data_IF_093774369450
#
_entry.id   IF_093774369450
#
_cell.length_a   1.000
_cell.length_b   1.000
_cell.length_c   1.000
_cell.angle_alpha   90.00
_cell.angle_beta   90.00
_cell.angle_gamma   90.00
#
_symmetry.space_group_name_H-M   'P 1'
#
loop_
_entity.id
_entity.type
_entity.pdbx_description
1 polymer ?
#
# COMPACT_ATOMS: atom_id res chain seq x y z
N UNK A 1 -40.93 -31.53 10.27
CA UNK A 1 -40.21 -30.20 11.36
C UNK A 1 -39.86 -29.32 10.24
N UNK A 2 -40.56 -28.15 10.47
CA UNK A 2 -40.01 -27.18 9.33
C UNK A 2 -39.04 -26.25 9.82
N UNK A 3 -37.73 -25.87 9.17
CA UNK A 3 -37.37 -24.84 9.53
C UNK A 3 -36.17 -24.18 10.90
N UNK A 4 -35.34 -23.98 10.32
CA UNK A 4 -34.66 -22.38 11.04
C UNK A 4 -33.04 -22.36 10.48
N UNK A 5 -32.67 -22.78 8.87
CA UNK A 5 -31.90 -22.28 8.35
C UNK A 5 -31.87 -20.66 8.64
N UNK A 6 -31.40 -20.52 9.93
CA UNK A 6 -30.75 -19.01 9.95
C UNK A 6 -29.52 -18.55 9.08
N UNK A 7 -30.36 -17.71 7.78
CA UNK A 7 -29.70 -17.18 6.78
C UNK A 7 -29.53 -15.96 7.37
N UNK A 8 -28.29 -16.14 7.92
CA UNK A 8 -27.19 -14.90 8.38
C UNK A 8 -26.65 -14.28 6.41
N UNK A 9 -27.47 -14.10 6.37
CA UNK A 9 -27.22 -12.82 4.99
C UNK A 9 -26.09 -11.88 5.47
N UNK A 10 -25.42 -11.92 5.17
CA UNK A 10 -24.63 -10.53 5.55
C UNK A 10 -24.44 -9.42 4.74
N UNK A 11 -25.66 -8.29 5.75
CA UNK A 11 -26.43 -7.40 5.12
C UNK A 11 -24.27 -6.24 4.45
N UNK A 12 -24.14 -6.93 3.82
CA UNK A 12 -22.74 -6.40 3.26
C UNK A 12 -22.91 -4.68 2.89
N UNK A 13 -22.58 -3.70 3.62
CA UNK A 13 -22.58 -2.31 2.53
C UNK A 13 -21.81 -2.20 1.35
N UNK A 14 -22.01 -2.69 -0.06
CA UNK A 14 -21.58 -2.84 -1.22
C UNK A 14 -20.80 -1.43 -1.40
N UNK A 15 -21.93 -0.27 -1.20
CA UNK A 15 -21.23 0.81 -1.50
C UNK A 15 -19.94 1.47 -0.67
N UNK A 16 -20.14 1.17 0.55
CA UNK A 16 -18.68 1.41 1.35
C UNK A 16 -17.78 0.34 1.20
N UNK A 17 -18.11 -0.36 1.60
CA UNK A 17 -16.94 -1.72 0.98
C UNK A 17 -16.29 -1.47 -0.35
N UNK A 18 -16.63 -1.32 -1.60
CA UNK A 18 -16.37 -0.66 -2.86
C UNK A 18 -15.59 0.82 -2.47
N UNK A 19 -16.05 1.70 -1.62
CA UNK A 19 -15.24 3.33 -1.42
C UNK A 19 -14.31 2.68 -0.91
N UNK A 20 -13.74 1.94 0.57
CA UNK A 20 -12.89 1.12 1.17
C UNK A 20 -11.95 0.65 0.07
N UNK A 21 -12.03 -0.03 -0.91
CA UNK A 21 -11.61 -1.18 -1.64
C UNK A 21 -11.15 -0.19 -3.01
N UNK A 22 -11.52 0.99 -3.27
CA UNK A 22 -10.51 2.07 -4.23
C UNK A 22 -10.13 2.74 -3.53
N UNK A 23 -9.72 2.86 -2.24
CA UNK A 23 -8.81 3.85 -1.77
C UNK A 23 -7.55 2.75 -1.14
N UNK A 24 -7.63 1.52 -1.12
CA UNK A 24 -6.95 0.12 -0.72
C UNK A 24 -5.70 0.36 -2.15
N UNK A 25 -6.52 0.22 -3.42
CA UNK A 25 -6.15 0.38 -4.83
C UNK A 25 -5.44 1.20 -5.05
N UNK A 26 -5.89 2.50 -4.87
CA UNK A 26 -5.40 3.77 -5.08
C UNK A 26 -4.27 4.26 -4.07
N UNK A 27 -4.02 3.81 -3.00
CA UNK A 27 -2.78 3.63 -2.21
C UNK A 27 -1.83 2.45 -3.26
N UNK A 28 -1.79 1.26 -3.72
CA UNK A 28 -1.07 0.33 -4.43
C UNK A 28 -0.77 1.19 -5.61
N UNK A 29 -1.08 2.37 -6.28
CA UNK A 29 -0.94 2.83 -7.44
C UNK A 29 -0.03 3.68 -7.20
N UNK A 30 -0.10 4.87 -5.90
CA UNK A 30 0.73 5.23 -5.11
C UNK A 30 2.05 4.41 -4.77
N UNK A 31 2.39 3.78 -4.09
CA UNK A 31 2.89 3.03 -3.57
C UNK A 31 3.88 2.25 -4.88
N UNK A 32 3.13 1.62 -5.84
CA UNK A 32 4.17 1.07 -6.95
C UNK A 32 4.67 2.74 -7.65
N UNK A 33 4.23 3.84 -7.61
CA UNK A 33 5.03 5.26 -8.21
C UNK A 33 6.07 5.54 -7.46
N UNK A 34 5.80 5.49 -6.01
CA UNK A 34 6.55 5.54 -5.36
C UNK A 34 8.29 4.84 -5.22
N UNK A 35 7.78 3.12 -5.49
CA UNK A 35 8.68 2.38 -5.81
C UNK A 35 9.55 2.38 -7.12
N UNK A 36 8.31 2.99 -7.56
CA UNK A 36 9.55 3.13 -9.23
C UNK A 36 10.09 4.67 -9.12
N UNK A 37 9.88 5.80 -8.30
CA UNK A 37 10.80 6.77 -8.50
C UNK A 37 11.68 6.40 -7.37
N UNK A 38 11.38 5.61 -6.32
CA UNK A 38 12.88 4.87 -5.67
C UNK A 38 13.59 4.29 -6.72
N UNK A 39 13.25 3.56 -7.48
CA UNK A 39 14.37 2.81 -8.04
C UNK A 39 14.76 3.53 -9.53
N UNK A 40 14.12 4.34 -9.87
CA UNK A 40 15.02 5.56 -11.01
C UNK A 40 15.76 6.60 -10.27
N UNK A 41 15.19 7.09 -8.76
CA UNK A 41 16.34 8.57 -8.42
C UNK A 41 17.37 7.33 -7.71
N UNK A 42 17.62 6.61 -7.44
CA UNK A 42 18.47 5.52 -6.84
C UNK A 42 19.40 4.59 -7.88
N UNK A 43 18.76 4.39 -9.21
CA UNK A 43 19.22 3.75 -10.13
C UNK A 43 19.40 1.46 -9.41
N UNK A 44 19.01 0.99 -10.51
CA UNK A 44 18.81 -0.28 -10.25
C UNK A 44 19.84 -1.11 -9.54
N UNK A 45 21.04 -0.48 -9.36
CA UNK A 45 22.44 -1.01 -8.33
C UNK A 45 22.33 -0.48 -7.14
N UNK A 46 21.23 -0.39 -6.34
CA UNK A 46 20.84 -0.14 -4.63
C UNK A 46 21.25 -1.42 -3.90
N UNK A 47 22.70 -1.96 -4.21
CA UNK A 47 23.55 -2.75 -3.05
C UNK A 47 24.33 -1.82 -2.50
N UNK A 48 24.82 -0.93 -2.36
CA UNK A 48 25.69 -0.22 -2.47
C UNK A 48 25.39 0.87 -0.71
N UNK A 49 23.68 1.22 -1.00
CA UNK A 49 23.77 2.55 0.05
C UNK A 49 23.60 2.50 1.35
N UNK A 50 23.94 1.19 1.71
CA UNK A 50 24.17 1.10 3.42
C UNK A 50 25.65 1.31 3.79
N UNK A 51 26.34 1.54 3.24
CA UNK A 51 27.41 1.42 4.01
C UNK A 51 28.30 2.99 4.21
N UNK A 52 28.09 4.32 2.86
CA UNK A 52 27.99 5.45 3.01
C UNK A 52 27.16 5.95 4.11
N UNK A 53 26.03 5.95 4.44
CA UNK A 53 24.87 6.45 5.68
C UNK A 53 26.05 6.22 6.78
N UNK A 54 26.23 4.95 7.09
CA UNK A 54 27.16 4.11 7.92
C UNK A 54 28.40 4.92 8.49
N UNK A 55 29.33 5.19 7.52
CA UNK A 55 30.67 5.82 7.55
C UNK A 55 30.27 8.23 8.04
N UNK A 56 28.96 8.29 6.90
CA UNK A 56 28.86 9.74 7.61
C UNK A 56 28.35 9.80 9.01
N UNK A 57 27.56 9.04 9.56
CA UNK A 57 26.96 8.68 11.08
C UNK A 57 28.31 8.84 12.02
N UNK A 58 29.17 7.74 11.42
CA UNK A 58 30.55 7.88 12.52
C UNK A 58 31.47 8.73 12.72
N UNK A 59 31.20 9.46 11.23
CA UNK A 59 32.00 10.80 10.97
C UNK A 59 31.82 12.03 10.98
N UNK A 60 30.56 11.75 11.46
CA UNK A 60 29.46 12.95 12.32
C UNK A 60 29.67 12.91 13.91
N UNK A 61 29.72 11.30 14.25
CA UNK A 61 29.66 11.37 15.84
C UNK A 61 30.87 11.16 16.34
N UNK A 62 32.41 11.01 15.66
CA UNK A 62 33.37 11.93 15.96
C UNK A 62 33.73 13.34 15.67
N UNK A 63 32.98 13.66 15.28
CA UNK A 63 32.51 15.57 14.61
C UNK A 63 32.05 16.34 16.02
N UNK A 64 30.93 15.54 16.59
CA UNK A 64 30.16 15.77 17.48
C UNK A 64 31.06 15.53 19.35
N UNK A 65 31.44 14.52 19.11
CA UNK A 65 32.34 14.27 20.42
C UNK A 65 33.56 15.36 20.87
N UNK A 66 34.46 15.48 19.28
CA UNK A 66 35.31 16.44 19.37
C UNK A 66 35.00 18.08 19.59
N UNK A 67 33.53 18.28 19.60
CA UNK A 67 32.71 19.63 19.74
C UNK A 67 32.04 19.80 21.21
N UNK A 68 31.82 18.39 21.72
CA UNK A 68 30.86 18.68 22.66
C UNK A 68 31.91 18.27 24.14
N UNK A 69 33.19 18.18 23.83
CA UNK A 69 34.49 18.48 24.70
C UNK A 69 34.59 19.70 25.17
N UNK A 70 34.37 20.76 24.27
CA UNK A 70 34.11 21.88 24.61
C UNK A 70 33.29 22.89 25.51
N UNK A 71 31.91 22.28 25.50
CA UNK A 71 31.17 23.01 26.32
C UNK A 71 29.69 22.17 26.92
N UNK A 72 30.51 22.40 28.29
CA UNK A 72 29.60 21.61 29.38
C UNK A 72 28.21 22.47 29.83
N UNK A 73 27.09 21.52 29.88
CA UNK A 73 26.08 22.07 30.42
C UNK A 73 24.80 22.66 29.73
N UNK A 74 24.23 21.40 28.79
CA UNK A 74 22.95 21.42 28.64
C UNK A 74 22.34 20.18 28.59
N UNK A 75 21.16 19.34 29.43
CA UNK A 75 20.46 18.31 29.18
C UNK A 75 19.86 17.93 27.58
N UNK A 76 21.07 17.13 27.25
CA UNK A 76 21.27 16.96 25.61
C UNK A 76 20.52 16.08 25.24
N UNK A 77 19.23 16.38 24.61
CA UNK A 77 18.46 15.30 24.14
C UNK A 77 19.45 15.30 22.82
N UNK A 78 20.10 13.75 22.89
CA UNK A 78 20.92 13.40 21.73
C UNK A 78 20.71 13.60 20.44
N UNK A 79 20.71 14.55 19.74
CA UNK A 79 20.54 14.83 18.27
C UNK A 79 20.63 13.45 17.44
N UNK A 80 21.61 13.14 17.56
CA UNK A 80 21.70 11.24 16.82
C UNK A 80 20.85 10.53 17.70
N UNK A 81 20.56 10.41 18.71
CA UNK A 81 19.44 9.57 19.65
C UNK A 81 18.16 9.60 19.01
N UNK A 82 17.80 10.58 18.96
CA UNK A 82 16.33 11.81 17.85
C UNK A 82 16.50 10.91 16.39
N UNK A 83 17.95 11.53 15.79
CA UNK A 83 17.89 11.00 14.28
C UNK A 83 17.68 9.72 14.04
N UNK A 84 18.21 8.69 15.05
CA UNK A 84 18.13 7.34 14.86
C UNK A 84 17.01 7.09 15.19
N UNK A 85 16.07 7.14 16.12
CA UNK A 85 14.75 7.16 16.58
C UNK A 85 13.63 7.31 15.54
N UNK A 86 14.02 8.68 14.35
CA UNK A 86 13.26 9.03 13.20
C UNK A 86 12.98 7.74 12.20
N UNK A 87 14.80 7.64 12.08
CA UNK A 87 15.12 6.95 10.90
C UNK A 87 14.64 5.64 11.17
N UNK A 88 14.54 4.97 12.78
CA UNK A 88 14.07 3.69 12.70
C UNK A 88 12.21 3.87 12.76
N UNK A 89 11.54 5.06 12.99
CA UNK A 89 9.87 5.20 12.82
C UNK A 89 10.06 4.94 11.11
N UNK A 90 10.99 6.21 10.33
CA UNK A 90 10.56 5.99 9.01
C UNK A 90 10.85 4.49 8.31
N UNK A 91 11.70 3.68 8.41
CA UNK A 91 11.93 2.21 8.00
C UNK A 91 10.95 1.37 8.67
N UNK A 92 10.55 1.48 9.81
CA UNK A 92 8.97 0.63 10.28
C UNK A 92 7.39 1.19 9.51
N UNK A 93 7.89 2.49 9.08
CA UNK A 93 6.78 2.66 8.01
C UNK A 93 6.72 2.46 6.82
N UNK A 94 7.73 2.05 6.41
CA UNK A 94 8.13 1.52 4.99
C UNK A 94 7.73 0.18 5.36
N UNK A 95 7.94 -1.09 6.26
CA UNK A 95 7.45 -2.25 6.36
C UNK A 95 6.03 -2.49 6.59
N UNK A 96 5.94 -1.55 7.29
CA UNK A 96 3.94 -1.58 7.32
C UNK A 96 3.46 -0.80 5.63
N UNK A 97 4.17 -0.60 5.23
CA UNK A 97 3.66 -0.05 3.98
C UNK A 97 3.86 -1.29 2.91
N UNK A 98 5.11 -1.57 3.01
CA UNK A 98 5.28 -3.06 2.29
C UNK A 98 4.44 -4.44 2.42
N UNK A 99 4.31 -4.46 3.79
CA UNK A 99 3.13 -5.63 4.19
C UNK A 99 1.53 -5.58 3.74
N UNK A 100 1.51 -4.28 3.60
CA UNK A 100 0.23 -3.59 3.12
C UNK A 100 -0.30 -3.94 1.32
N UNK A 101 1.04 -3.45 1.41
CA UNK A 101 1.12 -3.85 -0.69
C UNK A 101 1.27 -5.37 -0.72
N UNK A 102 2.31 -6.45 -0.20
CA UNK A 102 2.18 -7.71 -0.68
C UNK A 102 1.06 -8.02 -0.39
N UNK A 103 0.05 -8.20 0.92
CA UNK A 103 -1.45 -8.78 1.41
C UNK A 103 -2.34 -8.28 0.68
N UNK A 104 -2.24 -6.64 -0.48
CA UNK A 104 -3.14 -6.38 -1.43
C UNK A 104 -2.90 -7.31 -2.43
N UNK A 105 -1.65 -7.40 -3.36
CA UNK A 105 -1.54 -8.27 -4.59
C UNK A 105 -1.21 -9.30 -4.29
N UNK A 106 -0.75 -10.11 -3.26
CA UNK A 106 -1.45 -11.12 -2.79
C UNK A 106 -2.99 -11.36 -2.90
N UNK A 107 -3.98 -10.81 -2.70
CA UNK A 107 -4.98 -10.69 -2.54
C UNK A 107 -5.90 -11.07 -4.61
N UNK A 108 -4.96 -9.80 -4.96
CA UNK A 108 -5.64 -9.02 -5.96
C UNK A 108 -4.71 -10.90 -7.24
N UNK A 109 -4.19 -11.48 -6.86
CA UNK A 109 -3.80 -12.56 -7.68
C UNK A 109 -4.35 -13.80 -7.43
N UNK A 110 -5.49 -14.04 -6.45
CA UNK A 110 -6.26 -14.82 -6.22
C UNK A 110 -7.31 -14.41 -6.48
N UNK A 111 -7.73 -13.92 -7.66
CA UNK A 111 -8.84 -13.23 -8.40
C UNK A 111 -9.04 -14.15 -9.91
N UNK A 112 -9.70 -14.49 -10.43
CA UNK A 112 -9.76 -14.72 -11.77
C UNK A 112 -9.11 -14.05 -12.46
N UNK A 113 -8.18 -14.11 -13.49
CA UNK A 113 -7.67 -13.97 -14.62
C UNK A 113 -8.33 -12.58 -15.26
N UNK A 114 -9.07 -12.19 -15.73
CA UNK A 114 -10.20 -11.28 -16.47
C UNK A 114 -10.67 -9.80 -15.22
N UNK A 115 -10.86 -10.57 -13.99
CA UNK A 115 -10.86 -9.56 -12.79
C UNK A 115 -9.57 -9.03 -12.47
N UNK A 116 -8.33 -9.98 -12.29
CA UNK A 116 -7.48 -9.23 -11.46
C UNK A 116 -6.55 -8.15 -13.19
N UNK A 117 -7.23 -8.87 -14.37
CA UNK A 117 -6.41 -7.95 -15.29
C UNK A 117 -7.22 -6.36 -15.41
N UNK A 118 -8.59 -6.58 -15.01
CA UNK A 118 -9.08 -5.24 -15.11
C UNK A 118 -8.91 -4.47 -14.03
N UNK A 119 -8.64 -4.84 -12.71
CA UNK A 119 -8.32 -4.57 -11.49
C UNK A 119 -6.91 -3.93 -11.50
N UNK A 120 -5.96 -4.58 -12.17
CA UNK A 120 -4.72 -4.12 -12.56
C UNK A 120 -4.84 -2.56 -13.56
N UNK A 121 -5.53 -3.00 -14.74
CA UNK A 121 -5.48 -2.12 -16.08
C UNK A 121 -6.10 -0.39 -14.98
N UNK A 122 -7.21 -0.59 -14.40
CA UNK A 122 -7.37 0.37 -14.15
C UNK A 122 -6.35 1.41 -13.15
N UNK A 123 -6.74 0.50 -11.87
CA UNK A 123 -5.95 1.43 -10.62
C UNK A 123 -4.34 1.20 -10.78
N UNK A 124 -3.35 0.12 -10.75
CA UNK A 124 -2.13 0.36 -11.05
C UNK A 124 -1.84 0.66 -12.00
N UNK A 125 -2.18 0.09 -13.31
CA UNK A 125 -1.24 0.74 -14.76
C UNK A 125 -2.15 2.21 -15.08
N UNK A 126 -3.16 2.26 -14.63
CA UNK A 126 -3.96 3.75 -14.88
C UNK A 126 -4.46 4.02 -16.44
N UNK A 127 -4.44 2.83 -17.48
CA UNK A 127 -4.80 3.17 -18.52
C UNK A 127 -6.17 3.83 -19.13
N UNK A 128 -6.14 4.81 -20.10
CA UNK A 128 -7.09 5.01 -20.72
C UNK A 128 -8.63 3.97 -20.72
N UNK A 129 -9.60 4.68 -20.16
CA UNK A 129 -10.55 3.94 -19.89
C UNK A 129 -11.21 3.35 -21.64
N UNK A 130 -11.01 3.79 -22.88
CA UNK A 130 -10.79 3.55 -23.78
C UNK A 130 -10.22 2.21 -24.66
N UNK A 131 -8.72 1.98 -23.50
CA UNK A 131 -7.84 0.84 -24.07
C UNK A 131 -8.77 -0.11 -23.03
N UNK A 132 -8.62 0.58 -21.58
CA UNK A 132 -9.69 -1.01 -21.20
C UNK A 132 -10.75 -1.98 -21.35
N UNK A 133 -11.56 -1.25 -22.32
CA UNK A 133 -12.93 -1.84 -22.54
C UNK A 133 -12.66 -2.05 -23.92
N UNK A 134 -11.51 -2.01 -24.79
CA UNK A 134 -10.70 -2.70 -25.99
C UNK A 134 -9.79 -4.05 -25.07
N UNK A 135 -9.13 -4.20 -24.14
CA UNK A 135 -8.77 -5.19 -23.76
C UNK A 135 -9.65 -6.46 -23.02
N UNK A 136 -10.92 -5.85 -22.68
CA UNK A 136 -11.94 -6.40 -22.02
C UNK A 136 -12.72 -7.13 -22.91
N UNK A 137 -12.42 -6.65 -24.12
CA UNK A 137 -13.45 -7.56 -25.56
C UNK A 137 -13.92 -6.65 -26.32
N UNK A 138 -13.79 -5.37 -26.04
CA UNK A 138 -14.52 -4.31 -26.91
C UNK A 138 -16.34 -4.16 -26.47
N UNK A 139 -15.92 -4.00 -24.54
CA UNK A 139 -17.55 -3.95 -23.84
C UNK A 139 -18.09 -3.19 -23.74
N UNK A 140 -19.32 -2.34 -23.59
CA UNK A 140 -19.80 -1.05 -23.08
C UNK A 140 -19.64 -0.74 -21.63
N UNK A 141 -19.47 1.01 -21.39
CA UNK A 141 -19.18 1.38 -20.20
C UNK A 141 -19.91 0.69 -19.03
N UNK A 142 -21.01 0.48 -19.32
CA UNK A 142 -21.93 -0.19 -18.18
C UNK A 142 -22.09 -1.63 -17.66
N UNK A 143 -21.18 -2.28 -18.73
CA UNK A 143 -20.48 -3.78 -18.07
C UNK A 143 -19.58 -3.69 -17.97
N UNK A 144 -18.53 -2.88 -18.00
CA UNK A 144 -17.19 -2.61 -17.36
C UNK A 144 -16.60 -1.94 -16.14
N UNK A 145 -18.49 -1.27 -15.27
CA UNK A 145 -18.61 -0.80 -14.81
C UNK A 145 -19.23 -2.20 -13.23
N UNK A 146 -20.15 -2.41 -14.18
CA UNK A 146 -20.23 -3.53 -13.41
C UNK A 146 -19.56 -4.55 -13.12
N UNK A 147 -18.48 -5.03 -14.24
CA UNK A 147 -17.46 -5.65 -13.23
C UNK A 147 -16.33 -5.40 -12.74
N UNK A 148 -16.31 -4.20 -12.94
CA UNK A 148 -15.09 -3.85 -11.59
C UNK A 148 -16.14 -3.41 -9.99
N UNK A 149 -17.00 -3.41 -10.19
CA UNK A 149 -17.94 -3.03 -8.94
C UNK A 149 -17.71 -4.62 -8.04
N UNK A 150 -17.96 -5.94 -9.19
CA UNK A 150 -17.77 -6.80 -8.50
C UNK A 150 -16.64 -7.30 -8.54
N UNK A 151 -15.55 -7.13 -9.05
CA UNK A 151 -14.26 -7.63 -8.69
C UNK A 151 -13.71 -6.24 -7.35
N UNK A 152 -14.35 -5.85 -7.09
CA UNK A 152 -13.49 -5.02 -6.03
C UNK A 152 -14.36 -5.48 -4.59
N UNK A 153 -15.92 -6.18 -4.97
CA UNK A 153 -16.24 -6.85 -4.10
C UNK A 153 -15.44 -8.55 -3.62
N UNK A 154 -15.45 -9.08 -4.58
CA UNK A 154 -14.64 -10.28 -4.75
C UNK A 154 -13.17 -10.27 -3.90
N UNK A 155 -12.33 -8.88 -4.22
CA UNK A 155 -10.66 -8.73 -3.61
C UNK A 155 -11.46 -8.22 -2.15
N UNK A 156 -12.51 -7.77 -1.61
CA UNK A 156 -12.86 -7.30 -0.53
C UNK A 156 -13.10 -8.32 0.39
N UNK A 157 -13.56 -9.39 -0.16
CA UNK A 157 -14.54 -10.64 0.75
C UNK A 157 -12.84 -11.73 0.68
N UNK A 158 -11.84 -12.18 -0.29
CA UNK A 158 -10.46 -12.27 0.21
C UNK A 158 -10.00 -11.87 1.16
N UNK A 159 -9.92 -10.51 0.87
CA UNK A 159 -9.34 -9.78 2.25
C UNK A 159 -10.04 -9.39 3.57
N UNK A 160 -10.99 -10.12 3.90
CA UNK A 160 -12.10 -10.22 5.02
C UNK A 160 -12.32 -8.22 5.66
N UNK A 161 -12.09 -7.86 4.18
CA UNK A 161 -12.76 -5.91 4.00
C UNK A 161 -13.58 -5.77 3.56
N UNK A 162 -14.65 -6.39 3.83
CA UNK A 162 -16.00 -6.29 3.78
C UNK A 162 -16.71 -5.51 5.21
N UNK A 163 -17.16 -4.37 4.43
CA UNK A 163 -17.72 -3.60 5.73
C UNK A 163 -19.21 -4.10 6.10
N UNK A 164 -19.93 -4.15 7.05
CA UNK A 164 -20.95 -5.00 7.33
C UNK A 164 -22.10 -3.62 8.04
N UNK A 165 -23.36 -3.61 7.41
CA UNK A 165 -24.40 -2.99 7.66
C UNK A 165 -24.92 -2.95 9.17
N UNK A 166 -24.55 -2.18 10.14
CA UNK A 166 -25.26 -2.36 11.48
C UNK A 166 -26.76 -2.62 11.08
N UNK A 167 -27.41 -3.71 11.44
CA UNK A 167 -28.83 -3.74 11.64
C UNK A 167 -29.75 -3.25 12.93
N UNK A 168 -30.01 -2.37 12.11
CA UNK A 168 -30.81 -1.76 13.25
C UNK A 168 -32.38 -2.07 13.81
#
# INVERSE_FOLDING_TARGET
>A
MKETEFFYEPCVDEAQTIRNMKRQLLFLKQYTASLRLHSVLYGEDCVQLQVEDELSDYLNYTRSIVQTSRNGGYVHRDPVLDAMERQRRAREKVMEQDQRAYVLLQGILQLEEQEKDLLLDVYVRGLKRELVLRHQGDIVESTLNRRLRRACLHLAALLHLQVLKECS
#
